data_IF_374327881461
#
_entry.id   IF_374327881461
#
_cell.length_a   1.000
_cell.length_b   1.000
_cell.length_c   1.000
_cell.angle_alpha   90.00
_cell.angle_beta   90.00
_cell.angle_gamma   90.00
#
_symmetry.space_group_name_H-M   'P 1'
#
loop_
_entity.id
_entity.type
_entity.pdbx_description
1 polymer ?
#
# COMPACT_ATOMS: atom_id res chain seq x y z
N UNK A 1 -32.31 -57.17 24.83
CA UNK A 1 -31.40 -56.40 25.93
C UNK A 1 -31.17 -54.82 26.04
N UNK A 2 -32.18 -54.09 26.92
CA UNK A 2 -31.72 -54.05 28.71
C UNK A 2 -30.60 -53.61 28.98
N UNK A 3 -30.79 -52.46 29.27
CA UNK A 3 -31.65 -52.41 30.91
C UNK A 3 -31.53 -51.02 31.10
N UNK A 4 -32.43 -50.14 31.83
CA UNK A 4 -32.97 -49.19 32.18
C UNK A 4 -31.80 -48.76 33.12
N UNK A 5 -31.78 -47.01 32.81
CA UNK A 5 -31.05 -46.21 34.48
C UNK A 5 -31.97 -45.07 34.65
N UNK A 6 -32.63 -44.86 35.30
CA UNK A 6 -33.71 -43.44 35.82
C UNK A 6 -32.68 -43.67 37.64
N UNK A 7 -32.59 -41.84 37.47
CA UNK A 7 -31.79 -41.29 38.56
C UNK A 7 -32.13 -39.70 38.69
N UNK A 8 -32.65 -39.79 39.85
CA UNK A 8 -32.55 -38.62 40.40
C UNK A 8 -32.35 -37.14 40.70
N UNK A 9 -32.87 -35.84 41.00
CA UNK A 9 -32.25 -35.05 41.37
C UNK A 9 -33.09 -34.79 42.75
N UNK A 10 -32.59 -34.21 44.16
CA UNK A 10 -32.31 -33.07 44.10
C UNK A 10 -31.39 -32.65 45.26
N UNK A 11 -30.97 -31.22 45.17
CA UNK A 11 -30.49 -30.57 46.07
C UNK A 11 -28.97 -29.97 46.11
N UNK A 12 -29.22 -28.70 46.19
CA UNK A 12 -29.47 -27.54 46.79
C UNK A 12 -28.28 -26.75 47.75
N UNK A 13 -27.88 -25.62 47.70
CA UNK A 13 -27.44 -24.48 48.75
C UNK A 13 -25.38 -24.47 48.24
N UNK A 14 -25.67 -23.01 48.45
CA UNK A 14 -24.07 -22.11 48.93
C UNK A 14 -24.09 -21.12 47.59
N UNK A 15 -24.20 -20.21 47.78
CA UNK A 15 -23.81 -19.07 47.16
C UNK A 15 -22.36 -18.42 47.75
N UNK A 16 -21.24 -18.57 47.35
CA UNK A 16 -20.11 -17.31 47.64
C UNK A 16 -20.21 -16.53 47.60
N UNK A 17 -20.58 -15.29 48.14
CA UNK A 17 -19.87 -14.12 47.74
C UNK A 17 -18.53 -13.89 47.09
N UNK A 18 -18.29 -12.99 46.05
CA UNK A 18 -17.09 -12.28 45.98
C UNK A 18 -16.76 -11.05 46.51
N UNK A 19 -15.90 -11.19 47.62
CA UNK A 19 -15.49 -10.15 48.26
C UNK A 19 -14.79 -9.43 47.50
N UNK A 20 -15.47 -7.87 47.42
CA UNK A 20 -14.64 -6.85 46.59
C UNK A 20 -13.32 -6.16 47.41
N UNK A 21 -12.12 -6.95 47.17
CA UNK A 21 -10.50 -5.99 47.16
C UNK A 21 -10.69 -5.45 46.65
N UNK A 22 -10.64 -3.92 47.05
CA UNK A 22 -10.44 -2.43 46.79
C UNK A 22 -8.12 -2.41 47.10
N UNK A 23 -7.94 -2.35 46.21
CA UNK A 23 -6.17 -1.84 46.98
C UNK A 23 -6.53 -0.98 46.67
N UNK A 24 -5.77 0.04 48.11
CA UNK A 24 -5.31 1.35 48.26
C UNK A 24 -4.60 2.10 47.26
N UNK A 25 -4.94 3.62 46.95
CA UNK A 25 -3.43 4.02 46.20
C UNK A 25 -2.46 4.16 47.68
N UNK A 26 -1.68 4.04 47.67
CA UNK A 26 -0.30 4.14 47.88
C UNK A 26 0.30 5.54 47.43
N UNK A 27 -0.15 6.92 48.26
CA UNK A 27 0.59 7.67 48.53
C UNK A 27 2.71 7.62 48.56
N UNK A 28 3.23 8.43 47.90
CA UNK A 28 4.57 8.62 48.03
C UNK A 28 5.15 9.89 46.77
N UNK A 29 4.81 10.66 46.95
CA UNK A 29 5.57 11.79 47.51
C UNK A 29 7.34 11.27 47.44
N UNK A 30 7.97 12.14 46.59
CA UNK A 30 8.93 12.81 46.25
C UNK A 30 9.33 13.42 44.82
N UNK A 31 8.95 15.08 44.84
CA UNK A 31 8.98 16.13 44.64
C UNK A 31 10.90 16.38 45.03
N UNK A 32 11.62 16.21 43.68
CA UNK A 32 13.03 16.88 43.79
C UNK A 32 13.41 17.76 43.14
N UNK A 33 13.95 18.95 44.06
CA UNK A 33 14.02 20.01 43.68
C UNK A 33 14.68 20.66 42.45
N UNK A 34 14.18 21.51 42.00
CA UNK A 34 14.57 21.74 40.36
C UNK A 34 15.99 22.62 40.99
N UNK A 35 16.86 22.31 39.66
CA UNK A 35 17.87 23.26 40.15
C UNK A 35 18.16 24.68 39.63
N UNK A 36 18.39 25.63 40.37
CA UNK A 36 18.72 27.15 39.28
C UNK A 36 19.02 27.51 38.73
N UNK A 37 18.79 28.43 37.66
CA UNK A 37 19.29 28.88 36.59
C UNK A 37 20.00 30.24 37.15
N UNK A 38 20.95 30.11 37.48
CA UNK A 38 22.06 31.76 37.79
C UNK A 38 23.33 31.46 37.14
N UNK A 39 23.77 32.14 36.15
CA UNK A 39 25.12 32.69 36.02
C UNK A 39 26.34 32.13 35.62
N UNK A 40 27.05 31.97 34.82
CA UNK A 40 27.91 32.16 34.14
C UNK A 40 28.18 32.35 32.30
N UNK A 41 28.83 33.73 32.52
CA UNK A 41 29.25 34.13 30.88
C UNK A 41 30.09 34.30 31.73
N UNK A 42 31.48 33.55 30.79
CA UNK A 42 32.51 34.47 30.41
C UNK A 42 32.95 33.61 29.10
N UNK A 43 33.46 33.44 28.20
CA UNK A 43 34.37 34.75 27.49
C UNK A 43 34.44 34.15 25.81
N UNK A 44 34.41 35.45 24.94
CA UNK A 44 35.11 35.36 23.87
C UNK A 44 36.61 34.94 23.77
N UNK A 45 36.78 34.19 22.57
CA UNK A 45 38.23 34.45 22.15
C UNK A 45 38.38 35.01 20.88
N UNK A 46 38.48 36.28 20.56
CA UNK A 46 38.98 36.97 19.11
C UNK A 46 40.54 36.01 18.29
N UNK A 47 40.27 35.98 17.26
CA UNK A 47 41.58 35.44 16.92
C UNK A 47 41.37 34.94 15.21
N UNK A 48 41.51 35.19 14.21
CA UNK A 48 41.25 34.66 12.78
C UNK A 48 42.47 33.69 12.65
N UNK A 49 42.14 32.76 12.12
CA UNK A 49 43.08 31.49 11.91
C UNK A 49 43.99 31.91 10.78
N UNK A 50 45.27 31.93 10.63
CA UNK A 50 46.14 31.81 9.40
C UNK A 50 46.31 31.10 8.77
N UNK A 51 46.21 31.15 7.15
CA UNK A 51 46.35 30.36 5.89
C UNK A 51 47.47 29.58 6.31
N UNK A 52 47.73 28.33 7.00
CA UNK A 52 48.56 27.25 7.18
C UNK A 52 48.61 26.41 6.23
N UNK A 53 49.15 25.85 5.17
CA UNK A 53 49.85 24.26 4.50
C UNK A 53 48.70 23.73 4.69
N UNK A 54 48.48 23.82 3.14
CA UNK A 54 47.67 22.02 2.53
C UNK A 54 49.23 21.29 2.37
N UNK A 55 49.45 20.39 2.85
CA UNK A 55 50.04 19.27 3.06
C UNK A 55 49.19 17.88 1.84
N UNK A 56 49.43 17.57 1.27
CA UNK A 56 49.25 16.76 -0.12
C UNK A 56 49.17 15.02 0.75
N UNK A 57 47.52 14.99 0.67
CA UNK A 57 47.58 13.50 0.98
C UNK A 57 48.17 12.55 0.41
N UNK A 58 48.61 11.00 1.17
CA UNK A 58 49.34 10.56 -0.08
C UNK A 58 48.01 9.48 -0.80
N UNK A 59 48.89 9.66 -1.92
CA UNK A 59 47.43 9.01 -2.99
C UNK A 59 47.39 7.50 -2.70
N UNK A 60 46.55 6.80 -2.88
CA UNK A 60 45.39 6.16 -2.66
C UNK A 60 46.08 4.61 -3.60
N UNK A 61 46.95 3.71 -2.60
CA UNK A 61 47.64 2.59 -3.12
C UNK A 61 46.01 1.67 -3.47
N UNK A 62 45.52 1.87 -3.96
CA UNK A 62 44.42 1.25 -4.07
C UNK A 62 43.93 0.44 -5.90
N UNK A 63 44.81 1.18 -6.91
CA UNK A 63 44.86 0.69 -8.73
C UNK A 63 46.27 0.07 -8.85
N UNK A 64 46.24 -1.04 -8.28
CA UNK A 64 46.99 -2.50 -8.93
C UNK A 64 45.92 -3.22 -9.40
N UNK A 65 45.71 -3.19 -10.88
CA UNK A 65 44.74 -4.66 -11.65
C UNK A 65 46.03 -5.60 -11.18
N UNK A 66 44.74 -6.38 -10.50
CA UNK A 66 45.11 -8.07 -11.06
C UNK A 66 45.23 -8.84 -11.90
N UNK A 67 46.61 -8.85 -12.52
CA UNK A 67 47.28 -9.50 -13.22
C UNK A 67 46.91 -10.95 -13.31
N UNK A 68 45.88 -11.66 -13.64
CA UNK A 68 45.40 -13.15 -13.56
C UNK A 68 43.82 -13.29 -13.56
N UNK A 69 42.65 -12.06 -13.93
CA UNK A 69 41.56 -12.45 -14.25
C UNK A 69 41.07 -13.26 -15.19
N UNK A 70 40.83 -14.51 -15.69
CA UNK A 70 40.20 -14.93 -16.46
C UNK A 70 39.23 -14.54 -17.57
N UNK A 71 39.58 -14.69 -18.94
CA UNK A 71 38.30 -13.58 -19.82
C UNK A 71 37.26 -14.34 -19.22
N UNK A 72 35.92 -13.60 -18.74
CA UNK A 72 34.72 -14.13 -19.21
C UNK A 72 34.48 -14.41 -20.16
N UNK A 73 34.05 -15.52 -20.27
CA UNK A 73 32.97 -16.04 -21.42
C UNK A 73 32.15 -15.31 -21.91
N UNK A 74 32.03 -15.71 -23.54
CA UNK A 74 31.34 -14.03 -24.84
C UNK A 74 29.65 -14.60 -24.06
N UNK A 75 29.29 -13.32 -23.73
CA UNK A 75 27.55 -13.24 -23.72
C UNK A 75 27.09 -13.68 -24.76
N UNK A 76 26.44 -14.33 -24.60
CA UNK A 76 25.53 -14.87 -25.81
C UNK A 76 24.30 -13.71 -25.96
N UNK A 77 24.74 -13.45 -26.65
CA UNK A 77 23.56 -11.99 -27.40
C UNK A 77 22.02 -12.69 -27.30
N UNK A 78 21.46 -11.96 -25.98
CA UNK A 78 19.81 -12.24 -26.28
C UNK A 78 19.26 -12.08 -27.72
N UNK A 79 18.80 -13.34 -28.39
CA UNK A 79 17.87 -13.04 -29.82
C UNK A 79 16.00 -12.75 -29.04
N UNK A 80 15.44 -11.76 -29.34
CA UNK A 80 14.13 -11.65 -29.28
C UNK A 80 13.73 -12.60 -29.41
N UNK A 81 12.57 -13.38 -28.63
CA UNK A 81 12.01 -14.40 -29.55
C UNK A 81 11.04 -13.98 -30.43
N UNK A 82 11.08 -14.62 -31.65
CA UNK A 82 10.49 -14.74 -32.50
C UNK A 82 8.79 -14.86 -32.41
N UNK A 83 7.95 -13.47 -32.93
CA UNK A 83 6.79 -14.21 -33.12
C UNK A 83 5.86 -15.21 -33.63
N UNK A 84 5.02 -16.26 -32.90
CA UNK A 84 4.59 -17.29 -33.64
C UNK A 84 4.26 -16.61 -35.52
N UNK A 85 4.40 -17.49 -36.20
CA UNK A 85 3.28 -17.85 -37.63
C UNK A 85 1.54 -17.42 -37.09
N UNK A 86 1.23 -16.00 -37.26
CA UNK A 86 0.13 -15.73 -37.16
C UNK A 86 -0.88 -16.30 -38.09
N UNK A 87 -1.23 -17.63 -38.52
CA UNK A 87 -1.93 -18.45 -39.65
C UNK A 87 -3.52 -18.51 -38.93
N UNK A 88 -4.03 -17.77 -38.05
CA UNK A 88 -5.77 -18.02 -37.43
C UNK A 88 -6.54 -17.38 -38.55
N UNK A 89 -7.49 -17.78 -39.53
CA UNK A 89 -8.57 -17.00 -39.82
C UNK A 89 -9.38 -16.23 -39.20
N UNK A 90 -9.24 -15.02 -39.01
CA UNK A 90 -10.62 -14.24 -38.27
C UNK A 90 -11.94 -14.27 -38.05
N UNK A 91 -12.10 -15.32 -37.18
CA UNK A 91 -13.32 -15.55 -36.47
C UNK A 91 -13.77 -14.34 -36.41
N UNK A 92 -15.54 -13.86 -37.23
CA UNK A 92 -16.21 -13.02 -36.72
C UNK A 92 -16.59 -13.14 -35.89
N UNK A 93 -16.95 -13.13 -34.46
CA UNK A 93 -17.84 -12.79 -33.63
C UNK A 93 -18.55 -11.98 -33.98
N UNK A 94 -20.03 -12.13 -33.56
CA UNK A 94 -21.02 -11.27 -34.37
C UNK A 94 -21.50 -10.75 -32.70
N UNK A 95 -21.50 -8.99 -32.99
CA UNK A 95 -21.18 -7.78 -31.99
C UNK A 95 -22.54 -8.08 -31.08
N UNK A 96 -22.25 -7.83 -29.48
CA UNK A 96 -23.72 -7.88 -28.67
C UNK A 96 -24.60 -6.57 -29.64
N UNK A 97 -25.80 -6.57 -29.68
CA UNK A 97 -26.76 -5.97 -29.57
C UNK A 97 -26.83 -4.83 -28.75
N UNK A 98 -26.92 -3.46 -28.84
CA UNK A 98 -26.74 -2.51 -27.91
C UNK A 98 -28.22 -2.50 -27.07
N UNK A 99 -28.25 -2.61 -25.74
CA UNK A 99 -29.16 -2.69 -25.04
C UNK A 99 -30.49 -1.44 -24.88
N UNK A 100 -32.23 -1.55 -25.32
CA UNK A 100 -33.11 -0.88 -25.25
C UNK A 100 -33.22 0.32 -24.74
N UNK A 101 -33.06 1.76 -24.91
CA UNK A 101 -32.73 3.03 -24.65
C UNK A 101 -34.04 2.74 -23.24
N UNK A 102 -33.61 3.16 -22.33
CA UNK A 102 -34.25 3.33 -20.87
C UNK A 102 -35.08 4.67 -21.04
N UNK A 103 -36.22 4.15 -20.48
CA UNK A 103 -37.55 5.34 -20.65
C UNK A 103 -36.85 6.14 -19.51
N UNK A 104 -37.27 7.27 -19.66
CA UNK A 104 -37.16 8.63 -18.72
C UNK A 104 -37.52 8.21 -17.24
N UNK A 105 -36.47 8.70 -16.20
CA UNK A 105 -36.91 8.61 -14.89
C UNK A 105 -37.64 9.90 -14.94
N UNK A 106 -38.57 10.12 -13.68
CA UNK A 106 -39.16 11.22 -13.35
C UNK A 106 -38.29 11.88 -12.63
N UNK A 107 -37.83 13.63 -12.79
CA UNK A 107 -36.96 14.37 -11.83
C UNK A 107 -37.67 14.47 -10.33
N UNK A 108 -36.80 14.31 -9.44
CA UNK A 108 -36.77 14.40 -8.06
C UNK A 108 -37.60 15.93 -8.06
N UNK A 109 -38.15 16.38 -6.97
CA UNK A 109 -38.90 18.09 -6.92
C UNK A 109 -38.34 18.34 -6.10
N UNK A 110 -37.78 19.59 -5.93
CA UNK A 110 -37.14 20.73 -5.12
C UNK A 110 -38.21 20.65 -3.84
N UNK A 111 -37.97 20.80 -2.46
CA UNK A 111 -38.60 21.31 -1.69
C UNK A 111 -38.60 22.70 -1.51
N UNK A 112 -39.69 23.44 -0.83
CA UNK A 112 -40.46 24.97 -0.94
C UNK A 112 -38.66 25.42 0.05
N UNK A 113 -38.92 26.61 -0.13
CA UNK A 113 -38.21 27.16 0.55
C UNK A 113 -39.58 28.00 2.15
N UNK A 114 -38.68 27.77 2.97
CA UNK A 114 -39.71 27.98 4.55
C UNK A 114 -38.85 27.64 5.98
N UNK A 115 -37.79 27.03 6.01
CA UNK A 115 -37.27 27.26 7.19
C UNK A 115 -36.25 28.33 7.53
N UNK A 116 -36.26 28.60 9.08
CA UNK A 116 -34.80 29.58 9.42
C UNK A 116 -34.07 29.16 9.70
N UNK A 117 -32.81 29.58 9.82
CA UNK A 117 -31.23 28.74 10.07
C UNK A 117 -31.79 28.85 12.12
N UNK A 118 -31.22 27.75 12.59
CA UNK A 118 -31.13 28.06 14.21
C UNK A 118 -29.82 28.76 14.66
N UNK A 119 -30.35 29.88 15.23
CA UNK A 119 -29.52 30.78 16.00
C UNK A 119 -27.75 31.10 16.05
N UNK A 120 -26.85 31.51 15.31
CA UNK A 120 -25.41 31.64 15.63
C UNK A 120 -25.55 32.83 17.11
N UNK A 121 -24.41 32.28 18.24
CA UNK A 121 -24.66 33.65 18.94
C UNK A 121 -23.79 34.62 18.54
N UNK A 122 -24.14 35.77 19.20
CA UNK A 122 -22.99 36.90 18.53
C UNK A 122 -22.02 36.63 18.88
N UNK A 123 -21.08 37.81 18.26
CA UNK A 123 -19.56 38.20 18.45
C UNK A 123 -19.45 39.03 19.34
N UNK A 124 -19.31 38.61 20.56
CA UNK A 124 -18.43 40.19 21.75
C UNK A 124 -18.65 39.33 22.97
N UNK A 125 -18.48 38.49 23.66
CA UNK A 125 -17.89 37.68 24.67
C UNK A 125 -17.11 36.80 25.15
N UNK A 126 -16.16 37.34 25.55
CA UNK A 126 -14.56 36.99 26.18
C UNK A 126 -14.87 36.92 27.62
N UNK A 127 -14.81 35.59 28.18
CA UNK A 127 -14.87 34.99 29.02
C UNK A 127 -13.81 35.71 30.05
N UNK A 128 -13.89 36.46 31.41
CA UNK A 128 -12.44 36.96 31.62
C UNK A 128 -11.72 35.74 32.55
N UNK A 129 -10.14 35.60 32.50
CA UNK A 129 -9.44 34.41 32.82
C UNK A 129 -9.52 34.18 34.18
N UNK A 130 -9.38 32.98 34.52
CA UNK A 130 -10.12 32.45 36.58
C UNK A 130 -10.87 31.55 36.51
N UNK A 131 -11.95 31.63 35.48
CA UNK A 131 -13.74 30.46 36.15
C UNK A 131 -13.39 29.18 34.95
N UNK A 132 -13.12 28.65 35.51
CA UNK A 132 -13.16 26.79 34.98
C UNK A 132 -14.70 26.77 34.78
N UNK A 133 -15.69 26.83 33.86
CA UNK A 133 -16.37 26.35 33.34
C UNK A 133 -16.74 25.12 33.70
N UNK A 134 -17.53 24.34 34.80
CA UNK A 134 -18.73 23.12 34.94
C UNK A 134 -18.72 22.64 33.40
N UNK A 135 -18.78 22.12 32.58
CA UNK A 135 -19.45 21.88 31.32
C UNK A 135 -20.36 20.52 32.09
N UNK A 136 -21.58 21.39 31.79
CA UNK A 136 -22.93 20.40 32.11
C UNK A 136 -22.63 18.67 31.15
N UNK A 137 -22.30 17.55 31.97
CA UNK A 137 -22.26 16.44 31.50
C UNK A 137 -23.03 16.23 30.37
N UNK A 138 -23.60 16.06 28.81
CA UNK A 138 -24.52 15.64 28.33
C UNK A 138 -24.80 14.28 28.73
N UNK A 139 -26.24 14.28 29.48
CA UNK A 139 -26.87 13.24 30.25
C UNK A 139 -27.31 11.97 28.86
N UNK A 140 -26.77 10.99 29.04
CA UNK A 140 -26.52 9.57 28.11
C UNK A 140 -28.19 9.84 28.54
N UNK A 141 -29.00 8.77 27.00
CA UNK A 141 -30.24 8.84 26.95
C UNK A 141 -30.48 7.72 27.53
N UNK A 142 -31.40 7.61 28.14
CA UNK A 142 -31.99 6.06 29.49
C UNK A 142 -32.04 4.91 28.61
N UNK A 143 -31.48 3.84 28.91
CA UNK A 143 -31.44 2.28 28.22
C UNK A 143 -32.27 2.34 27.23
N UNK A 144 -32.58 2.18 26.28
CA UNK A 144 -33.43 1.21 25.28
C UNK A 144 -33.87 -0.16 25.72
N UNK A 145 -35.13 -0.11 26.35
CA UNK A 145 -35.87 -1.31 27.01
C UNK A 145 -35.00 -2.27 25.92
N UNK A 146 -34.98 -3.53 26.65
CA UNK A 146 -34.47 -4.76 25.60
C UNK A 146 -35.28 -5.46 25.16
N UNK A 147 -35.14 -6.00 23.54
CA UNK A 147 -36.27 -6.04 22.87
C UNK A 147 -36.65 -7.55 23.25
N UNK A 148 -38.30 -8.06 23.40
CA UNK A 148 -38.95 -8.83 23.88
C UNK A 148 -38.31 -10.20 23.13
N UNK A 149 -37.77 -11.31 23.72
CA UNK A 149 -36.81 -12.21 23.43
C UNK A 149 -38.10 -13.28 23.10
N UNK A 150 -39.02 -13.30 22.16
CA UNK A 150 -39.96 -13.56 21.83
C UNK A 150 -39.70 -14.63 20.40
N UNK A 151 -38.78 -14.50 19.37
CA UNK A 151 -39.16 -14.43 18.68
C UNK A 151 -37.44 -15.12 17.87
N UNK A 152 -36.19 -15.37 17.99
CA UNK A 152 -34.93 -15.56 17.78
C UNK A 152 -34.78 -16.86 17.53
N UNK A 153 -36.04 -17.83 18.04
CA UNK A 153 -35.95 -19.26 17.39
C UNK A 153 -36.11 -19.33 15.84
N UNK A 154 -36.56 -18.91 15.52
CA UNK A 154 -37.72 -18.86 14.24
C UNK A 154 -37.05 -17.89 13.44
N UNK A 155 -36.01 -16.92 13.32
CA UNK A 155 -35.13 -16.18 12.19
C UNK A 155 -33.71 -17.18 12.54
N UNK A 156 -33.41 -18.33 13.11
CA UNK A 156 -32.11 -18.58 13.53
C UNK A 156 -32.55 -20.06 12.35
N UNK A 157 -33.88 -20.15 12.36
CA UNK A 157 -34.63 -21.99 11.48
C UNK A 157 -34.69 -21.15 10.62
N UNK A 158 -34.64 -20.05 9.68
CA UNK A 158 -34.66 -19.84 8.52
C UNK A 158 -33.36 -19.91 8.03
N UNK A 159 -32.28 -18.67 8.81
CA UNK A 159 -30.85 -19.12 8.26
C UNK A 159 -30.15 -20.35 8.02
N UNK A 160 -30.65 -20.97 8.74
CA UNK A 160 -29.87 -22.72 8.60
C UNK A 160 -30.17 -23.29 7.62
N UNK A 161 -31.73 -22.93 7.56
CA UNK A 161 -32.99 -23.32 5.97
C UNK A 161 -32.32 -22.88 4.51
N UNK A 162 -31.88 -21.79 4.53
CA UNK A 162 -31.70 -21.28 3.48
C UNK A 162 -30.31 -21.76 3.14
N UNK A 163 -29.35 -21.67 4.44
CA UNK A 163 -27.51 -22.04 4.08
C UNK A 163 -27.83 -23.87 3.43
N UNK A 164 -28.60 -24.54 4.03
CA UNK A 164 -28.40 -25.82 3.32
C UNK A 164 -29.24 -25.94 2.25
N UNK A 165 -30.03 -24.98 1.66
CA UNK A 165 -30.36 -25.04 0.05
C UNK A 165 -29.34 -24.70 -0.73
N UNK A 166 -28.64 -23.68 -0.43
CA UNK A 166 -27.37 -22.98 -0.97
C UNK A 166 -26.46 -24.05 -1.30
N UNK A 167 -26.29 -24.67 0.09
CA UNK A 167 -25.09 -25.71 0.00
C UNK A 167 -25.66 -27.29 -0.49
N UNK A 168 -26.97 -27.07 -0.84
CA UNK A 168 -27.25 -28.26 -1.79
C UNK A 168 -27.07 -28.35 -3.11
N UNK A 169 -27.80 -26.52 -3.76
CA UNK A 169 -27.81 -26.12 -5.63
C UNK A 169 -25.85 -25.85 -5.62
N UNK A 170 -24.93 -25.36 -4.45
CA UNK A 170 -23.93 -25.35 -4.43
C UNK A 170 -22.85 -27.02 -4.82
N UNK A 171 -23.42 -28.02 -4.37
CA UNK A 171 -22.86 -28.81 -4.49
C UNK A 171 -22.85 -29.88 -5.56
N UNK A 172 -24.59 -29.74 -5.79
CA UNK A 172 -25.06 -30.51 -7.17
C UNK A 172 -24.16 -29.59 -7.94
N UNK A 173 -23.94 -28.29 -8.36
CA UNK A 173 -22.88 -28.17 -9.43
C UNK A 173 -21.33 -28.36 -10.05
N UNK A 174 -20.58 -29.00 -8.85
CA UNK A 174 -19.35 -29.82 -8.69
C UNK A 174 -19.16 -30.84 -9.01
N UNK A 175 -20.65 -31.80 -9.08
CA UNK A 175 -20.73 -32.80 -9.11
C UNK A 175 -20.60 -33.41 -10.91
N UNK A 176 -21.60 -32.73 -11.10
CA UNK A 176 -21.47 -32.40 -13.02
C UNK A 176 -19.92 -31.79 -13.83
N UNK A 177 -19.04 -31.82 -13.07
CA UNK A 177 -17.88 -31.11 -13.75
C UNK A 177 -16.88 -32.12 -13.31
N UNK A 178 -17.08 -33.43 -12.65
CA UNK A 178 -16.09 -34.28 -12.48
C UNK A 178 -15.55 -35.73 -13.64
N UNK A 179 -16.50 -35.46 -14.70
CA UNK A 179 -16.88 -36.98 -15.17
C UNK A 179 -16.14 -36.48 -16.82
N UNK A 180 -15.24 -35.67 -16.86
CA UNK A 180 -14.32 -35.52 -18.30
C UNK A 180 -12.83 -35.17 -18.05
N UNK A 181 -12.60 -36.29 -17.06
CA UNK A 181 -10.74 -36.46 -17.02
C UNK A 181 -10.17 -37.93 -17.00
N UNK A 182 -11.14 -39.10 -17.43
CA UNK A 182 -10.55 -40.13 -17.98
C UNK A 182 -10.66 -40.30 -19.28
N UNK A 183 -9.29 -39.97 -19.99
CA UNK A 183 -8.76 -40.59 -21.10
C UNK A 183 -7.88 -40.00 -21.92
N UNK A 184 -6.49 -39.66 -21.19
CA UNK A 184 -5.15 -39.49 -21.99
C UNK A 184 -4.57 -40.00 -21.91
N UNK A 185 -4.53 -41.36 -22.32
CA UNK A 185 -3.54 -42.46 -22.09
C UNK A 185 -2.67 -42.03 -23.76
N UNK A 186 -1.35 -42.25 -22.97
CA UNK A 186 -0.21 -43.14 -23.62
C UNK A 186 0.39 -42.44 -25.20
N UNK A 187 1.26 -41.20 -25.18
CA UNK A 187 1.76 -41.06 -26.19
C UNK A 187 3.38 -40.92 -25.98
N UNK A 188 4.05 -42.72 -25.79
CA UNK A 188 5.15 -42.74 -25.79
C UNK A 188 5.98 -42.23 -26.88
N UNK A 189 6.36 -41.17 -27.21
CA UNK A 189 6.83 -40.59 -28.65
C UNK A 189 8.26 -40.62 -28.35
N UNK A 190 8.75 -41.51 -29.08
CA UNK A 190 10.08 -41.71 -28.95
C UNK A 190 11.55 -41.06 -29.37
N UNK A 191 12.15 -41.18 -28.46
CA UNK A 191 13.55 -40.33 -28.70
C UNK A 191 13.99 -40.86 -30.32
N UNK A 192 14.18 -39.89 -31.30
CA UNK A 192 14.61 -40.87 -32.56
C UNK A 192 15.03 -38.88 -33.42
N UNK A 193 16.47 -39.23 -33.47
CA UNK A 193 17.05 -37.85 -34.24
C UNK A 193 17.37 -37.13 -34.13
N UNK A 194 18.32 -36.21 -33.87
CA UNK A 194 19.75 -36.65 -34.10
C UNK A 194 19.43 -35.88 -35.85
N UNK A 195 19.04 -34.66 -35.58
CA UNK A 195 19.46 -33.82 -36.94
C UNK A 195 20.39 -32.52 -36.64
N UNK A 196 21.78 -33.23 -37.67
CA UNK A 196 22.57 -32.07 -37.29
C UNK A 196 22.27 -30.91 -37.89
N UNK A 197 22.25 -30.23 -37.27
CA UNK A 197 21.99 -28.36 -37.40
C UNK A 197 23.07 -27.89 -38.13
N UNK A 198 22.89 -28.18 -39.39
CA UNK A 198 24.37 -28.03 -40.44
C UNK A 198 24.05 -26.44 -40.65
N UNK A 199 24.79 -25.61 -40.34
CA UNK A 199 24.91 -24.09 -40.49
C UNK A 199 25.23 -23.78 -41.96
N UNK A 200 24.40 -22.89 -42.95
CA UNK A 200 25.10 -22.33 -44.07
C UNK A 200 26.49 -21.98 -43.67
N UNK A 201 27.83 -22.82 -43.81
CA UNK A 201 29.06 -22.16 -44.21
C UNK A 201 28.94 -21.06 -45.63
N UNK A 202 28.60 -19.74 -45.85
CA UNK A 202 28.26 -19.23 -46.83
C UNK A 202 28.01 -17.90 -47.12
N UNK A 203 27.53 -17.22 -45.70
CA UNK A 203 26.75 -15.98 -46.08
C UNK A 203 28.03 -14.97 -46.09
N UNK A 204 28.12 -13.97 -46.93
CA UNK A 204 29.36 -12.83 -46.88
C UNK A 204 28.67 -11.71 -45.88
N UNK A 205 29.39 -12.11 -44.19
CA UNK A 205 28.47 -10.96 -43.93
C UNK A 205 28.94 -9.67 -44.00
N UNK A 206 28.40 -8.55 -44.07
CA UNK A 206 29.06 -7.16 -44.26
C UNK A 206 29.37 -6.92 -43.08
N UNK A 207 31.00 -6.50 -43.42
CA UNK A 207 32.17 -6.17 -42.20
C UNK A 207 31.84 -4.92 -41.97
N UNK A 208 30.91 -3.82 -42.57
CA UNK A 208 30.58 -2.91 -42.29
C UNK A 208 30.47 -2.32 -40.43
N UNK A 209 31.18 -2.66 -39.80
CA UNK A 209 31.30 -2.47 -38.39
C UNK A 209 30.88 -0.95 -38.63
N UNK A 210 29.81 -0.64 -38.32
CA UNK A 210 29.32 1.06 -38.04
C UNK A 210 30.02 1.26 -36.98
N UNK A 211 30.93 2.53 -37.42
CA UNK A 211 31.88 3.52 -36.58
C UNK A 211 31.16 4.60 -36.31
N UNK A 212 29.79 4.00 -35.96
CA UNK A 212 28.92 5.41 -35.41
C UNK A 212 29.31 5.36 -34.02
N UNK A 213 29.97 6.29 -33.46
CA UNK A 213 30.46 6.78 -32.61
C UNK A 213 29.14 7.35 -31.83
N UNK A 214 28.87 6.53 -30.44
CA UNK A 214 27.83 6.13 -29.52
C UNK A 214 27.76 7.42 -29.23
N UNK A 215 26.14 7.84 -30.36
CA UNK A 215 25.41 9.20 -29.96
C UNK A 215 25.21 9.01 -28.18
N UNK A 216 25.84 10.50 -27.72
CA UNK A 216 25.90 10.88 -26.16
C UNK A 216 24.21 10.43 -25.52
N UNK A 217 24.38 9.65 -24.59
CA UNK A 217 23.10 9.21 -23.87
C UNK A 217 22.63 10.55 -23.63
N UNK A 218 21.56 10.82 -23.62
CA UNK A 218 20.53 12.29 -23.06
C UNK A 218 20.28 11.99 -21.88
N UNK A 219 21.41 12.55 -21.22
CA UNK A 219 21.10 12.07 -19.29
C UNK A 219 20.13 12.89 -18.67
N UNK A 220 19.09 13.43 -19.67
CA UNK A 220 17.78 13.90 -19.06
C UNK A 220 16.58 13.01 -19.36
N UNK A 221 16.17 13.26 -18.69
CA UNK A 221 14.28 12.43 -18.58
C UNK A 221 13.64 12.46 -19.66
N UNK A 222 13.53 10.98 -19.97
CA UNK A 222 13.04 10.45 -21.56
C UNK A 222 11.43 10.85 -21.56
N UNK A 223 11.04 10.94 -22.52
CA UNK A 223 9.61 11.40 -22.91
C UNK A 223 9.12 10.07 -23.26
N UNK A 224 7.96 9.17 -22.00
CA UNK A 224 7.20 7.73 -22.52
C UNK A 224 6.66 8.23 -24.20
N UNK A 225 6.95 7.01 -24.98
CA UNK A 225 6.52 6.41 -26.69
C UNK A 225 4.88 6.68 -26.68
N UNK A 226 4.27 6.58 -25.22
CA UNK A 226 2.62 6.20 -25.40
C UNK A 226 2.38 6.90 -24.15
N UNK A 227 0.79 7.52 -24.24
CA UNK A 227 0.53 7.85 -22.69
C UNK A 227 0.69 6.75 -21.86
N UNK A 228 0.36 7.01 -20.52
CA UNK A 228 -0.09 5.62 -19.75
C UNK A 228 -1.47 5.16 -20.10
N UNK A 229 -2.01 3.75 -19.92
CA UNK A 229 -3.27 3.00 -20.12
C UNK A 229 -3.43 2.65 -18.84
N UNK A 230 -2.23 1.85 -18.03
CA UNK A 230 -1.96 1.99 -16.55
C UNK A 230 -1.63 2.78 -15.48
N UNK A 231 -2.04 2.81 -14.26
CA UNK A 231 -1.97 3.34 -13.08
C UNK A 231 -0.22 2.57 -12.82
N UNK A 232 -0.21 1.92 -13.44
CA UNK A 232 1.14 1.07 -13.34
C UNK A 232 2.50 1.41 -14.32
N UNK A 233 1.86 1.93 -15.09
CA UNK A 233 2.74 2.45 -16.18
C UNK A 233 3.41 4.00 -15.79
N UNK A 234 3.22 4.38 -14.43
CA UNK A 234 3.80 5.17 -13.51
C UNK A 234 4.90 5.05 -12.73
N UNK A 235 4.61 3.87 -13.03
CA UNK A 235 6.47 3.09 -12.52
C UNK A 235 7.02 3.92 -12.91
N UNK A 236 7.27 4.27 -14.39
CA UNK A 236 8.17 4.61 -15.38
C UNK A 236 8.96 5.63 -14.67
N UNK A 237 7.94 6.71 -14.33
CA UNK A 237 8.35 7.70 -13.47
C UNK A 237 9.03 7.67 -12.50
N UNK A 238 9.21 6.82 -11.35
CA UNK A 238 10.14 6.57 -10.62
C UNK A 238 11.00 5.72 -10.99
N UNK A 239 10.82 5.05 -11.40
CA UNK A 239 12.26 4.17 -11.74
C UNK A 239 13.18 4.25 -13.26
N UNK A 240 12.55 4.58 -14.42
CA UNK A 240 12.82 4.39 -15.67
C UNK A 240 13.61 6.12 -15.90
N UNK A 241 13.34 6.93 -15.39
CA UNK A 241 14.02 7.87 -16.00
C UNK A 241 12.75 9.23 -16.96
N UNK A 242 11.48 8.08 -16.90
CA UNK A 242 10.24 8.44 -17.92
C UNK A 242 9.83 9.29 -17.69
N UNK A 243 8.51 10.15 -17.92
CA UNK A 243 7.64 11.35 -18.08
C UNK A 243 6.77 10.76 -18.95
N UNK A 244 5.62 11.30 -18.85
CA UNK A 244 4.12 11.52 -19.46
C UNK A 244 3.65 12.64 -20.02
N UNK A 245 4.11 12.92 -21.14
CA UNK A 245 4.16 14.53 -21.86
C UNK A 245 2.37 14.80 -21.62
N UNK A 246 2.00 13.79 -22.19
CA UNK A 246 0.13 13.74 -22.08
C UNK A 246 -0.54 13.74 -20.72
N UNK A 247 0.43 13.31 -19.79
CA UNK A 247 -0.53 13.42 -18.50
C UNK A 247 -0.64 15.32 -18.16
N UNK A 248 -1.54 15.20 -16.96
CA UNK A 248 -2.22 17.13 -16.76
C UNK A 248 -0.73 17.30 -15.89
N UNK A 249 -0.45 18.83 -16.77
CA UNK A 249 0.46 19.48 -15.43
C UNK A 249 0.46 19.51 -14.25
N UNK A 250 1.23 19.81 -13.38
CA UNK A 250 0.96 19.76 -11.86
C UNK A 250 1.04 21.75 -11.94
N UNK A 251 -0.06 22.25 -12.45
CA UNK A 251 -0.33 23.64 -12.86
C UNK A 251 -1.88 23.75 -12.43
N UNK A 252 -2.04 24.98 -12.49
CA UNK A 252 -4.12 25.20 -12.00
C UNK A 252 -4.34 25.29 -11.08
N UNK A 253 -6.09 25.08 -10.54
CA UNK A 253 -6.48 24.98 -9.63
C UNK A 253 -6.61 23.56 -8.30
N UNK A 254 -6.07 23.50 -7.73
CA UNK A 254 -5.80 22.23 -6.85
C UNK A 254 -7.72 21.81 -6.65
N UNK A 255 -7.55 20.33 -6.31
CA UNK A 255 -6.90 19.70 -6.00
C UNK A 255 -6.41 19.22 -6.98
N UNK A 256 -4.52 18.55 -6.74
CA UNK A 256 -4.40 17.85 -8.17
C UNK A 256 -3.94 16.22 -7.30
N UNK A 257 -4.24 15.87 -8.70
CA UNK A 257 -4.55 14.33 -8.19
C UNK A 257 -2.86 13.29 -7.94
N UNK A 258 -3.05 12.97 -7.45
CA UNK A 258 -1.97 12.05 -6.97
C UNK A 258 -2.00 10.67 -6.69
N UNK A 259 -0.73 9.82 -7.18
CA UNK A 259 -0.99 8.29 -6.98
C UNK A 259 0.27 7.58 -6.24
N UNK A 260 -0.21 6.81 -5.21
CA UNK A 260 0.89 6.85 -4.16
C UNK A 260 1.41 5.24 -4.51
N UNK A 261 2.79 5.35 -5.10
CA UNK A 261 3.38 3.99 -5.46
C UNK A 261 4.31 3.26 -4.60
N UNK A 262 4.48 2.81 -4.14
CA UNK A 262 5.52 1.52 -2.82
C UNK A 262 6.13 0.73 -3.37
N UNK A 263 7.46 0.82 -3.37
CA UNK A 263 8.44 -0.33 -3.79
C UNK A 263 8.71 -0.79 -2.20
N UNK A 264 8.54 -1.93 -1.57
CA UNK A 264 9.18 -2.47 -0.17
C UNK A 264 10.77 -2.71 -0.59
N UNK A 265 11.44 -2.91 -1.53
CA UNK A 265 12.74 -3.41 -1.34
C UNK A 265 13.32 -3.53 -2.66
N UNK A 266 14.60 -3.22 -2.83
CA UNK A 266 15.51 -3.26 -3.88
C UNK A 266 15.16 -3.71 -5.29
N UNK A 267 14.79 -5.52 -4.75
CA UNK A 267 14.11 -6.25 -6.03
C UNK A 267 12.67 -6.25 -5.80
N UNK A 268 11.92 -5.20 -5.47
CA UNK A 268 10.25 -5.60 -5.16
C UNK A 268 9.68 -4.72 -5.99
N UNK A 269 8.73 -5.76 -6.70
CA UNK A 269 8.18 -4.34 -7.85
C UNK A 269 7.23 -3.30 -7.13
N UNK A 270 6.88 -2.47 -7.93
CA UNK A 270 6.43 -0.91 -7.37
C UNK A 270 5.00 -1.30 -7.18
N UNK A 271 4.25 -1.09 -6.93
CA UNK A 271 2.70 -1.45 -6.46
C UNK A 271 1.81 -0.01 -5.42
N UNK A 272 0.76 0.22 -6.17
CA UNK A 272 0.08 1.12 -5.83
C UNK A 272 -1.35 1.32 -4.24
N UNK A 273 -1.30 1.96 -3.61
CA UNK A 273 -0.90 2.03 -2.66
C UNK A 273 -2.90 3.27 -3.12
N UNK A 274 -4.07 2.78 -2.86
CA UNK A 274 -4.73 3.28 -3.34
C UNK A 274 -6.10 3.77 -2.01
N UNK A 275 -5.34 3.25 -1.09
CA UNK A 275 -6.32 3.39 0.54
C UNK A 275 -5.89 3.98 1.53
N UNK A 276 -4.35 4.76 1.52
CA UNK A 276 -3.85 5.33 2.33
C UNK A 276 -4.36 6.86 2.18
N UNK A 277 -5.46 7.28 2.24
CA UNK A 277 -5.94 8.48 2.40
C UNK A 277 -7.23 8.07 3.12
N UNK A 278 -8.15 6.82 3.62
CA UNK A 278 -9.28 6.99 3.71
C UNK A 278 -9.67 7.20 5.12
N UNK A 279 -8.58 7.17 6.45
CA UNK A 279 -8.54 7.47 7.49
C UNK A 279 -8.61 8.98 7.56
N UNK A 280 -8.23 9.45 6.61
CA UNK A 280 -7.80 11.18 6.93
C UNK A 280 -8.38 12.09 6.25
N UNK A 281 -8.96 11.60 5.33
CA UNK A 281 -9.79 12.38 4.08
C UNK A 281 -11.07 11.98 3.97
N UNK A 282 -11.17 10.31 3.93
CA UNK A 282 -12.76 10.31 3.82
C UNK A 282 -13.22 9.43 2.75
N UNK A 283 -13.76 8.86 2.35
CA UNK A 283 -14.31 7.86 1.66
C UNK A 283 -15.24 8.41 0.17
N UNK A 284 -14.90 10.03 0.17
CA UNK A 284 -15.76 10.49 -0.90
C UNK A 284 -15.25 10.52 -2.34
N UNK A 285 -16.20 10.58 -3.32
CA UNK A 285 -15.66 10.32 -4.63
C UNK A 285 -14.90 11.61 -5.19
N UNK A 286 -14.80 12.34 -4.22
CA UNK A 286 -13.73 13.84 -4.59
C UNK A 286 -12.83 13.45 -4.21
N UNK A 287 -12.37 12.84 -3.00
CA UNK A 287 -11.06 12.38 -2.43
C UNK A 287 -10.42 11.00 -2.86
N UNK A 288 -11.73 10.16 -3.87
CA UNK A 288 -10.83 9.17 -3.95
C UNK A 288 -10.33 9.49 -5.90
N UNK A 289 -10.75 10.37 -6.37
CA UNK A 289 -10.13 11.19 -7.42
C UNK A 289 -8.69 11.84 -7.63
N UNK A 290 -8.65 12.16 -6.43
CA UNK A 290 -7.76 13.06 -6.16
C UNK A 290 -6.42 12.63 -5.35
N UNK A 291 -6.83 11.40 -4.33
CA UNK A 291 -5.91 10.85 -3.67
C UNK A 291 -5.46 9.57 -4.16
N UNK A 292 -6.42 8.83 -4.72
CA UNK A 292 -6.22 7.27 -5.00
C UNK A 292 -6.61 7.20 -6.63
N UNK A 293 -6.83 8.24 -7.46
CA UNK A 293 -7.43 7.99 -8.62
C UNK A 293 -6.87 7.00 -9.42
N UNK A 294 -8.21 6.32 -10.57
CA UNK A 294 -8.27 5.09 -10.72
C UNK A 294 -7.90 4.95 -12.35
N UNK A 295 -7.83 6.54 -12.79
CA UNK A 295 -6.95 6.90 -14.59
C UNK A 295 -5.83 7.77 -14.60
N UNK A 296 -4.43 6.73 -14.85
CA UNK A 296 -3.69 7.47 -15.20
C UNK A 296 -3.76 8.71 -16.03
N UNK A 297 -4.21 8.68 -16.61
CA UNK A 297 -4.33 10.23 -17.45
C UNK A 297 -4.80 11.54 -16.77
N UNK A 298 -5.39 11.05 -15.44
CA UNK A 298 -5.80 12.15 -14.80
C UNK A 298 -4.55 12.58 -13.64
N UNK A 299 -3.92 11.56 -13.43
CA UNK A 299 -2.64 11.48 -12.27
C UNK A 299 -1.50 13.15 -12.53
N UNK A 300 -1.66 13.74 -11.82
CA UNK A 300 -0.65 14.93 -11.83
C UNK A 300 0.67 15.14 -11.15
N UNK A 301 0.70 13.91 -10.39
CA UNK A 301 1.67 13.89 -9.41
C UNK A 301 1.70 12.32 -9.25
N UNK A 302 3.27 11.69 -9.06
CA UNK A 302 3.84 10.10 -8.67
C UNK A 302 4.38 10.44 -7.40
N UNK A 303 3.90 10.07 -6.30
CA UNK A 303 4.45 9.54 -4.92
C UNK A 303 4.86 8.40 -5.04
N UNK A 304 6.69 8.51 -5.45
CA UNK A 304 7.25 7.01 -5.26
C UNK A 304 7.68 7.03 -3.44
N UNK A 305 7.22 5.92 -2.95
CA UNK A 305 7.86 5.67 -1.53
C UNK A 305 8.71 4.48 -1.72
N UNK A 306 9.84 4.81 -1.72
CA UNK A 306 11.01 3.41 -1.25
C UNK A 306 11.13 3.62 -0.10
N UNK A 307 11.14 2.10 0.04
CA UNK A 307 12.49 1.46 1.37
C UNK A 307 13.48 1.38 1.33
N UNK A 308 14.29 2.64 1.85
CA UNK A 308 15.77 3.26 1.82
C UNK A 308 16.96 2.27 2.98
N UNK A 309 16.03 1.27 3.78
CA UNK A 309 16.95 0.50 4.86
C UNK A 309 15.95 -0.41 5.70
N UNK A 310 16.44 -1.91 5.95
CA UNK A 310 16.09 -2.14 6.92
C UNK A 310 17.14 -1.85 8.59
N UNK A 311 15.79 -1.38 9.40
CA UNK A 311 16.42 -1.35 10.83
C UNK A 311 16.48 -2.24 11.74
N UNK A 312 16.08 -1.47 12.95
CA UNK A 312 16.08 -2.70 14.14
C UNK A 312 15.21 -3.37 14.12
N UNK A 313 15.01 -4.75 14.90
CA UNK A 313 14.14 -5.36 15.33
C UNK A 313 12.75 -4.57 16.18
N UNK A 314 11.60 -4.88 15.54
CA UNK A 314 10.70 -4.04 17.00
C UNK A 314 10.16 -4.71 18.01
N UNK A 315 9.41 -5.74 17.20
CA UNK A 315 8.72 -7.03 17.60
C UNK A 315 8.92 -8.04 17.08
N UNK A 316 7.77 -9.22 17.27
CA UNK A 316 7.44 -10.29 17.16
C UNK A 316 6.14 -10.37 17.15
N UNK A 317 5.21 -10.94 15.77
CA UNK A 317 4.26 -10.97 15.30
C UNK A 317 3.59 -12.21 15.11
N UNK A 318 2.87 -12.55 16.10
CA UNK A 318 2.03 -13.67 15.54
C UNK A 318 0.61 -13.93 14.81
N UNK A 319 0.71 -15.19 14.03
CA UNK A 319 -0.08 -15.19 13.03
C UNK A 319 -0.59 -16.60 13.18
N UNK A 320 -1.71 -16.45 13.73
CA UNK A 320 -2.25 -18.06 13.89
C UNK A 320 -3.35 -18.90 12.71
N UNK A 321 -4.05 -18.00 12.04
CA UNK A 321 -4.41 -18.96 11.32
C UNK A 321 -4.12 -18.96 9.76
N UNK A 322 -4.11 -19.60 8.64
CA UNK A 322 -4.77 -20.57 8.52
C UNK A 322 -3.73 -21.60 9.28
N UNK A 323 -2.56 -20.74 8.73
CA UNK A 323 -1.42 -21.96 9.58
C UNK A 323 -0.28 -21.25 10.62
N UNK A 324 -0.26 -20.86 11.76
CA UNK A 324 0.53 -20.57 12.68
C UNK A 324 1.75 -20.22 12.57
N UNK A 325 2.01 -18.91 12.40
CA UNK A 325 3.35 -18.08 11.75
C UNK A 325 4.14 -17.01 12.47
N UNK A 326 4.84 -16.86 12.59
CA UNK A 326 5.88 -15.94 13.59
C UNK A 326 6.82 -15.15 12.46
N UNK A 327 6.33 -13.57 12.73
CA UNK A 327 7.35 -12.75 11.50
C UNK A 327 7.81 -12.01 12.35
N UNK A 328 9.15 -11.20 12.25
CA UNK A 328 9.66 -10.16 12.89
C UNK A 328 9.46 -8.88 12.13
N UNK A 329 8.86 -8.31 12.65
CA UNK A 329 9.01 -6.63 12.44
C UNK A 329 9.98 -5.70 12.55
N UNK A 330 10.63 -5.25 11.62
CA UNK A 330 12.01 -4.33 11.55
C UNK A 330 11.14 -2.69 11.41
N UNK A 331 12.36 -2.01 11.73
CA UNK A 331 11.88 -0.89 11.83
C UNK A 331 12.35 -0.51 10.15
N UNK A 332 12.01 0.64 9.18
CA UNK A 332 12.44 0.68 8.41
C UNK A 332 12.45 2.33 8.01
N UNK A 333 13.14 2.56 7.06
CA UNK A 333 13.41 3.98 6.54
C UNK A 333 13.30 4.53 5.30
N UNK A 334 12.15 4.99 5.06
CA UNK A 334 11.90 5.55 3.73
C UNK A 334 11.88 6.66 2.98
N UNK A 335 11.78 6.49 1.85
CA UNK A 335 12.54 7.95 0.92
C UNK A 335 11.20 8.24 -0.16
N UNK A 336 10.64 9.17 0.21
CA UNK A 336 9.18 9.88 -0.56
C UNK A 336 9.66 10.76 -1.44
N UNK A 337 9.69 10.24 -2.82
CA UNK A 337 10.17 11.41 -4.14
C UNK A 337 8.50 11.61 -4.84
N UNK A 338 8.35 12.82 -5.06
CA UNK A 338 7.21 13.53 -5.62
C UNK A 338 7.83 14.24 -6.75
N UNK A 339 6.95 13.37 -7.94
CA UNK A 339 7.38 13.93 -9.24
C UNK A 339 6.04 14.45 -10.26
N UNK A 340 6.20 15.39 -11.09
CA UNK A 340 5.24 15.73 -11.80
C UNK A 340 5.07 14.57 -12.99
N UNK A 341 4.04 14.12 -13.13
CA UNK A 341 4.11 13.08 -14.46
C UNK A 341 4.03 13.58 -15.45
N UNK A 342 3.79 14.62 -15.84
CA UNK A 342 4.02 15.40 -17.26
C UNK A 342 5.56 15.85 -17.55
N UNK A 343 6.67 15.78 -16.47
CA UNK A 343 7.76 16.40 -17.20
C UNK A 343 8.76 15.79 -15.75
N UNK A 344 8.68 15.02 -15.35
CA UNK A 344 9.31 14.37 -14.15
C UNK A 344 10.20 14.99 -13.64
N UNK A 345 9.31 16.11 -13.35
CA UNK A 345 10.08 17.63 -12.50
C UNK A 345 9.95 17.07 -10.88
N UNK A 346 11.09 16.73 -10.15
CA UNK A 346 10.84 16.33 -8.65
C UNK A 346 10.44 17.84 -8.09
N UNK A 347 9.53 17.42 -7.43
CA UNK A 347 8.65 18.54 -6.75
C UNK A 347 9.21 18.43 -5.09
N UNK A 348 9.23 17.11 -4.41
CA UNK A 348 9.93 16.97 -2.95
C UNK A 348 10.68 15.75 -3.23
N UNK A 349 11.53 15.65 -2.20
CA UNK A 349 12.20 14.65 -1.97
C UNK A 349 12.84 14.51 -0.39
N UNK A 350 11.95 13.56 0.43
CA UNK A 350 11.76 13.01 1.95
C UNK A 350 12.19 12.35 2.43
N UNK A 351 12.92 12.05 3.68
CA UNK A 351 13.13 10.56 4.42
C UNK A 351 12.45 10.91 5.40
N UNK A 352 11.28 10.02 5.62
CA UNK A 352 10.55 9.44 6.20
C UNK A 352 11.26 7.89 6.84
N UNK A 353 10.55 8.24 8.31
CA UNK A 353 10.81 7.17 9.39
C UNK A 353 9.39 6.47 9.16
N UNK A 354 9.74 5.22 9.35
CA UNK A 354 8.40 4.46 10.27
C UNK A 354 8.09 4.50 11.48
N UNK A 355 6.69 4.81 12.00
CA UNK A 355 6.52 4.81 13.30
C UNK A 355 5.45 3.64 13.94
N UNK A 356 5.12 3.04 12.59
CA UNK A 356 4.02 1.95 13.15
C UNK A 356 5.01 0.69 13.68
N UNK A 357 4.03 0.72 14.90
CA UNK A 357 4.56 -0.67 15.67
C UNK A 357 3.40 -1.72 16.09
N UNK A 358 2.34 -1.71 15.76
CA UNK A 358 1.48 -2.65 15.57
C UNK A 358 2.17 -3.83 13.99
N UNK A 359 1.86 -4.52 14.67
CA UNK A 359 1.65 -6.18 13.96
C UNK A 359 0.87 -5.78 12.81
N UNK A 360 0.74 -5.71 11.59
CA UNK A 360 -0.33 -5.77 10.44
C UNK A 360 -1.27 -6.87 10.67
N UNK A 361 -2.77 -6.56 10.20
CA UNK A 361 -3.49 -7.52 10.43
C UNK A 361 -3.60 -8.87 9.26
N UNK A 362 -2.94 -8.59 8.02
CA UNK A 362 -2.18 -9.31 6.72
C UNK A 362 -1.27 -9.26 6.62
N UNK A 363 -0.30 -10.38 6.09
CA UNK A 363 1.38 -9.63 5.38
C UNK A 363 1.25 -10.88 4.46
N UNK A 364 1.96 -10.60 3.37
CA UNK A 364 2.47 -11.67 2.44
C UNK A 364 3.92 -12.35 3.32
N UNK A 365 3.88 -13.62 3.66
CA UNK A 365 4.92 -14.51 3.88
C UNK A 365 5.85 -14.25 3.20
N UNK A 366 7.34 -13.47 3.05
CA UNK A 366 8.44 -13.79 2.21
C UNK A 366 9.33 -15.13 2.89
N UNK A 367 10.11 -15.75 2.09
CA UNK A 367 11.26 -16.60 2.74
C UNK A 367 12.03 -16.43 4.11
N UNK A 368 12.29 -15.46 4.60
CA UNK A 368 12.77 -14.28 5.49
C UNK A 368 12.11 -14.52 6.49
N UNK A 369 10.60 -14.20 6.57
CA UNK A 369 9.62 -14.23 7.20
C UNK A 369 9.91 -12.71 8.44
N UNK A 370 9.96 -11.98 7.50
CA UNK A 370 10.02 -10.15 8.18
C UNK A 370 9.38 -9.62 6.90
N UNK A 371 9.04 -8.97 8.08
CA UNK A 371 7.94 -7.51 8.01
C UNK A 371 8.86 -6.34 8.25
N UNK A 372 8.22 -5.21 7.83
CA UNK A 372 8.65 -4.11 7.82
C UNK A 372 7.80 -3.18 8.16
N UNK A 373 8.16 -1.79 9.11
CA UNK A 373 7.33 -1.17 9.34
C UNK A 373 6.58 -0.33 8.08
N UNK A 374 5.57 0.24 8.09
CA UNK A 374 5.36 1.05 6.89
C UNK A 374 5.68 2.54 7.43
N UNK A 375 5.12 3.81 6.66
CA UNK A 375 4.79 5.17 6.83
C UNK A 375 3.90 4.98 7.37
N UNK A 376 3.20 5.88 8.55
CA UNK A 376 2.00 6.07 8.71
C UNK A 376 0.98 6.90 7.58
N UNK A 377 -0.42 6.23 7.47
CA UNK A 377 -1.16 6.96 6.28
C UNK A 377 -1.27 8.41 6.71
N UNK A 378 -1.35 8.88 7.57
CA UNK A 378 -1.37 10.18 8.39
C UNK A 378 -0.49 10.92 8.51
N UNK A 379 0.55 10.64 8.23
CA UNK A 379 2.07 10.86 7.86
C UNK A 379 2.22 11.19 6.08
N UNK A 380 2.28 10.19 5.57
CA UNK A 380 2.08 10.41 4.08
C UNK A 380 0.92 11.32 3.93
N UNK A 381 -0.38 11.97 4.03
CA UNK A 381 -1.40 12.41 3.87
C UNK A 381 -0.96 13.44 4.29
N UNK A 382 -0.47 14.27 5.43
CA UNK A 382 -0.16 15.07 5.64
C UNK A 382 1.31 16.01 5.40
N UNK A 383 2.36 14.67 4.59
CA UNK A 383 3.26 15.45 4.12
C UNK A 383 2.81 15.56 2.44
N UNK A 384 2.04 15.12 1.86
CA UNK A 384 0.94 15.44 0.37
C UNK A 384 0.25 16.03 0.05
N UNK A 385 -0.18 16.32 1.34
CA UNK A 385 -0.94 17.97 1.55
C UNK A 385 -0.54 19.10 1.14
N UNK A 386 0.46 19.31 0.84
CA UNK A 386 0.48 20.59 0.37
C UNK A 386 1.13 20.17 -1.23
N UNK A 387 1.41 20.07 -1.62
CA UNK A 387 1.37 19.62 -3.37
C UNK A 387 -0.01 19.61 -3.91
N UNK A 388 -0.62 18.59 -2.76
CA UNK A 388 -2.35 18.44 -3.71
C UNK A 388 -3.16 19.54 -3.50
N UNK A 389 -3.34 20.34 -2.25
CA UNK A 389 -4.18 21.27 -1.94
C UNK A 389 -3.92 22.89 -2.53
N UNK A 390 -2.78 23.14 -2.84
CA UNK A 390 -2.23 24.16 -2.93
C UNK A 390 -1.98 24.35 -4.50
#
# INVERSE_FOLDING_TARGET
>A
MSVDGTGAAPGGGGTPDPASSSPDPASSSSAGPAPDPTSATPASPTGPPAPGSSSPAPASEWARPAEGAATPPPVEAWAPPVPPPNDQPAQLFPFPQPPPAADAYPQPGYPAPGYPPPGYPAPGAYPAPGQYAQYPQPGWPPAVAAPPRGRRGLLAGVIVAAVAVIGLLCTGSIYMMAEDQHDSSSADGGFGQEDPFSWPTGLPFPSARPTGEPAPESTGPQPAASPAKDIYDLNAVCDDNAFFPDAPKHAGKAPHPVALLIKDGENAVRWNNRTYYLDDIGTGKAAENTWGPNSPAKVQLAACLDRTSAGSKLRTCKYDEPDPDTLTLYRASWRLRVFEVATRKQLLDKKLASNETACPFSVLVGPDKKIYAEVSDHTLVSTLKSLVTK
#
